data_IF_517346332973
#
_entry.id   IF_517346332973
#
_cell.length_a   1.000
_cell.length_b   1.000
_cell.length_c   1.000
_cell.angle_alpha   90.00
_cell.angle_beta   90.00
_cell.angle_gamma   90.00
#
_symmetry.space_group_name_H-M   'P 1'
#
loop_
_entity.id
_entity.type
_entity.pdbx_description
1 polymer ?
#
# COMPACT_ATOMS: atom_id res chain seq x y z
N UNK A 1 21.01 -3.70 -0.63
CA UNK A 1 19.46 -2.67 -0.73
C UNK A 1 18.61 -2.98 -1.57
N UNK A 2 18.64 -4.01 -2.25
CA UNK A 2 17.77 -4.39 -3.49
C UNK A 2 16.71 -5.23 -2.75
N UNK A 3 17.24 -6.38 -1.91
CA UNK A 3 16.48 -7.13 -0.82
C UNK A 3 15.67 -6.75 0.15
N UNK A 4 16.37 -5.55 0.90
CA UNK A 4 15.71 -4.73 1.98
C UNK A 4 14.69 -4.13 1.10
N UNK A 5 14.87 -3.33 0.44
CA UNK A 5 13.48 -2.88 -0.69
C UNK A 5 12.60 -4.06 -0.84
N UNK A 6 12.76 -5.31 -1.34
CA UNK A 6 11.60 -6.21 -1.50
C UNK A 6 11.23 -6.58 -0.34
N UNK A 7 11.86 -6.87 1.19
CA UNK A 7 11.54 -6.76 2.20
C UNK A 7 10.36 -5.88 2.82
N UNK A 8 10.60 -4.76 2.55
CA UNK A 8 9.85 -3.54 3.13
C UNK A 8 8.73 -3.33 2.38
N UNK A 9 8.85 -3.72 1.02
CA UNK A 9 7.46 -3.50 -0.30
C UNK A 9 6.28 -4.66 0.66
N UNK A 10 7.12 -6.01 0.54
CA UNK A 10 5.77 -6.96 0.62
C UNK A 10 5.56 -6.76 1.71
N UNK A 11 6.03 -6.42 3.61
CA UNK A 11 6.03 -6.66 4.51
C UNK A 11 4.98 -5.34 4.85
N UNK A 12 5.43 -4.35 4.39
CA UNK A 12 3.93 -2.87 3.96
C UNK A 12 2.80 -3.72 3.20
N UNK A 13 2.73 -4.43 2.39
CA UNK A 13 1.74 -4.69 1.06
C UNK A 13 0.63 -5.85 2.72
N UNK A 14 1.73 -6.56 3.25
CA UNK A 14 1.49 -7.82 4.01
C UNK A 14 0.29 -7.46 5.10
N UNK A 15 0.57 -6.15 6.00
CA UNK A 15 0.51 -5.64 7.38
C UNK A 15 -0.67 -4.48 6.70
N UNK A 16 -0.91 -4.24 5.72
CA UNK A 16 -1.33 -3.44 5.31
C UNK A 16 -3.22 -3.95 5.34
N UNK A 17 -2.42 -5.00 4.46
CA UNK A 17 -3.72 -6.05 3.97
C UNK A 17 -4.13 -6.98 5.40
N UNK A 18 -3.71 -7.30 5.99
CA UNK A 18 -4.13 -7.91 7.88
C UNK A 18 -4.78 -6.80 8.73
N UNK A 19 -4.46 -5.53 8.09
CA UNK A 19 -5.04 -4.59 9.25
C UNK A 19 -6.62 -4.25 8.34
N UNK A 20 -6.68 -4.55 6.83
CA UNK A 20 -7.99 -4.42 6.34
C UNK A 20 -8.85 -5.69 6.51
N UNK A 21 -8.24 -6.86 6.79
CA UNK A 21 -8.53 -8.12 7.32
C UNK A 21 -9.31 -7.57 8.37
N UNK A 22 -8.52 -7.58 9.32
CA UNK A 22 -8.94 -6.87 10.89
C UNK A 22 -10.81 -5.95 10.87
N UNK A 23 -10.04 -5.31 10.11
CA UNK A 23 -11.24 -4.30 9.92
C UNK A 23 -12.66 -4.33 9.67
N UNK A 24 -12.16 -5.40 8.61
CA UNK A 24 -13.47 -6.23 7.88
C UNK A 24 -14.31 -7.00 9.12
N UNK A 25 -13.21 -7.81 9.63
CA UNK A 25 -13.49 -8.66 10.80
C UNK A 25 -14.41 -7.85 11.87
N UNK A 26 -13.71 -6.31 12.26
CA UNK A 26 -14.41 -5.73 13.33
C UNK A 26 -15.62 -4.87 13.13
N UNK A 27 -15.46 -4.06 11.69
CA UNK A 27 -16.51 -3.45 11.44
C UNK A 27 -17.79 -3.34 10.25
N UNK A 28 -17.68 -4.99 10.01
CA UNK A 28 -18.45 -5.89 9.44
C UNK A 28 -17.95 -5.65 7.26
N UNK A 29 -18.50 -6.23 6.59
CA UNK A 29 -17.94 -6.00 5.68
C UNK A 29 -18.50 -4.64 4.70
N UNK A 30 -17.11 -4.51 4.15
CA UNK A 30 -17.41 -3.07 3.25
C UNK A 30 -16.72 -2.99 2.30
N UNK A 31 -16.79 -2.95 0.79
CA UNK A 31 -16.51 -3.03 -0.28
C UNK A 31 -14.96 -2.11 -0.13
N UNK A 32 -15.22 -0.99 0.64
CA UNK A 32 -13.15 -0.53 0.34
C UNK A 32 -12.55 -1.22 1.17
N UNK A 33 -12.67 -2.64 2.17
CA UNK A 33 -12.37 -3.14 2.86
C UNK A 33 -11.26 -4.22 1.77
N UNK A 34 -12.41 -4.92 1.11
CA UNK A 34 -11.77 -5.95 -0.38
C UNK A 34 -10.95 -5.01 -0.93
N UNK A 35 -11.16 -3.93 -2.08
CA UNK A 35 -10.19 -3.16 -1.94
C UNK A 35 -9.05 -3.04 -1.46
N UNK A 36 -8.83 -2.81 -0.46
CA UNK A 36 -7.65 -2.51 0.46
C UNK A 36 -6.86 -4.00 0.32
N UNK A 37 -7.51 -4.82 0.22
CA UNK A 37 -7.21 -6.34 0.48
C UNK A 37 -6.48 -6.73 -0.97
N UNK A 38 -7.10 -6.50 -1.65
CA UNK A 38 -7.04 -6.68 -3.13
C UNK A 38 -5.54 -6.23 -3.61
N UNK A 39 -5.77 -4.43 -3.64
CA UNK A 39 -4.37 -3.90 -3.80
C UNK A 39 -3.49 -4.43 -3.06
N UNK A 40 -3.40 -4.91 -1.61
CA UNK A 40 -2.47 -5.29 -1.01
C UNK A 40 -1.92 -6.60 -1.74
N UNK A 41 -2.80 -7.64 -2.26
CA UNK A 41 -2.21 -8.65 -2.55
C UNK A 41 -1.59 -8.57 -4.05
N UNK A 42 -2.36 -7.48 -5.00
CA UNK A 42 -1.27 -7.13 -6.22
C UNK A 42 -0.15 -6.50 -6.45
N UNK A 43 0.21 -5.64 -4.82
CA UNK A 43 1.37 -5.39 -3.98
C UNK A 43 2.78 -6.29 -4.37
N UNK A 44 2.18 -7.38 -3.31
CA UNK A 44 2.79 -8.45 -3.47
C UNK A 44 2.99 -9.71 -4.63
N UNK A 45 1.90 -9.62 -5.75
CA UNK A 45 2.27 -10.38 -6.58
C UNK A 45 3.28 -9.36 -7.93
N UNK A 46 3.18 -7.91 -7.67
CA UNK A 46 3.76 -7.05 -8.47
C UNK A 46 6.08 -7.32 -8.15
N UNK A 47 5.98 -7.55 -7.40
CA UNK A 47 7.34 -7.80 -6.29
C UNK A 47 7.91 -9.41 -7.47
N UNK A 48 6.90 -10.19 -7.96
CA UNK A 48 7.30 -10.99 -8.81
C UNK A 48 7.72 -10.79 -10.32
N UNK A 49 7.02 -9.37 -10.77
CA UNK A 49 7.57 -9.40 -12.11
C UNK A 49 8.85 -9.10 -12.81
N UNK A 50 9.27 -9.72 -13.52
CA UNK A 50 10.54 -9.97 -14.05
C UNK A 50 10.69 -8.38 -14.74
N UNK A 51 10.42 -8.02 -15.37
CA UNK A 51 10.90 -6.38 -16.02
C UNK A 51 10.26 -5.20 -14.58
N UNK A 52 11.68 -4.88 -14.31
CA UNK A 52 11.83 -3.98 -13.78
C UNK A 52 11.50 -2.31 -13.86
N UNK A 53 11.04 -2.00 -14.76
CA UNK A 53 10.36 -0.84 -15.50
C UNK A 53 8.89 -0.94 -15.03
N UNK A 54 8.30 -1.97 -15.89
CA UNK A 54 6.73 -2.36 -15.70
C UNK A 54 6.85 -2.90 -13.65
N UNK A 55 7.47 -3.13 -13.14
CA UNK A 55 7.36 -3.51 -11.85
C UNK A 55 7.34 -1.85 -10.81
N UNK A 56 8.08 -1.49 -11.56
CA UNK A 56 8.54 -0.12 -10.97
C UNK A 56 6.88 0.90 -11.06
N UNK A 57 6.94 1.18 -12.23
CA UNK A 57 5.41 1.65 -12.80
C UNK A 57 3.98 1.36 -12.11
N UNK A 58 3.94 0.31 -12.07
CA UNK A 58 3.04 -0.62 -10.76
C UNK A 58 3.04 -0.54 -9.86
N UNK A 59 4.42 -0.19 -9.12
CA UNK A 59 4.44 -0.21 -7.71
C UNK A 59 3.81 1.48 -7.14
N UNK A 60 4.28 2.64 -8.09
CA UNK A 60 3.65 4.03 -8.08
C UNK A 60 2.21 3.62 -8.11
N UNK A 61 1.57 3.45 -8.95
CA UNK A 61 -0.08 2.68 -9.61
C UNK A 61 -0.83 2.34 -7.81
N UNK A 62 0.44 1.42 -7.34
CA UNK A 62 -0.72 0.82 -6.34
C UNK A 62 -0.68 1.46 -5.49
N UNK A 63 0.32 2.53 -4.66
CA UNK A 63 0.74 2.96 -3.65
C UNK A 63 -0.14 4.42 -3.52
N UNK A 64 -0.11 4.84 -4.85
CA UNK A 64 -1.18 5.74 -4.91
C UNK A 64 -3.06 5.53 -4.88
N UNK A 65 -3.35 4.37 -5.39
CA UNK A 65 -4.33 3.86 -5.01
C UNK A 65 -4.78 3.54 -3.29
N UNK A 66 -3.81 2.76 -2.92
CA UNK A 66 -3.53 2.61 -1.44
C UNK A 66 -3.68 3.97 -0.89
N UNK A 67 -2.85 5.03 -1.04
CA UNK A 67 -3.19 6.15 -0.40
C UNK A 67 -5.01 7.03 -0.49
N UNK A 68 -5.31 6.88 -1.91
CA UNK A 68 -6.65 7.37 -1.96
C UNK A 68 -7.59 6.64 -1.23
N UNK A 69 -7.56 5.50 -0.87
CA UNK A 69 -8.44 4.27 -0.41
C UNK A 69 -8.27 5.15 1.14
N UNK A 70 -6.66 4.91 1.93
CA UNK A 70 -6.68 5.15 2.95
C UNK A 70 -7.64 6.69 3.33
N UNK A 71 -6.97 8.00 2.52
CA UNK A 71 -8.14 9.09 2.51
C UNK A 71 -9.42 8.88 2.60
N UNK A 72 -9.74 8.10 1.70
CA UNK A 72 -11.69 7.82 1.88
C UNK A 72 -11.93 6.44 3.03
N UNK A 73 -11.01 6.31 3.15
CA UNK A 73 -11.42 5.06 4.47
C UNK A 73 -11.24 6.11 5.93
N UNK A 74 -10.24 6.98 5.65
CA UNK A 74 -10.37 7.76 7.22
C UNK A 74 -11.88 9.06 7.20
N UNK A 75 -11.79 9.28 5.69
CA UNK A 75 -13.39 10.57 6.44
C UNK A 75 -14.19 9.61 6.74
N UNK A 76 -14.50 8.32 6.47
CA UNK A 76 -15.48 7.95 6.36
C UNK A 76 -15.78 6.92 7.64
N UNK A 77 -14.90 6.59 8.70
CA UNK A 77 -14.84 6.06 9.85
C UNK A 77 -14.53 6.81 10.68
N UNK A 78 -14.27 8.17 10.91
CA UNK A 78 -13.62 8.74 11.68
C UNK A 78 -14.24 10.82 11.28
N UNK A 79 -15.23 10.50 10.15
CA UNK A 79 -15.61 11.87 9.85
C UNK A 79 -14.75 12.88 9.71
N UNK A 80 -13.86 12.46 9.69
CA UNK A 80 -12.08 13.46 9.57
C UNK A 80 -11.16 12.36 8.94
N UNK A 81 -10.40 13.51 8.19
CA UNK A 81 -8.70 12.71 7.80
C UNK A 81 -7.52 13.05 8.99
N UNK A 82 -6.96 12.03 9.73
CA UNK A 82 -5.74 12.30 10.69
C UNK A 82 -4.84 12.47 9.77
N UNK A 83 -4.58 14.10 10.08
CA UNK A 83 -3.64 14.04 9.06
C UNK A 83 -2.16 13.57 9.00
N UNK A 84 -1.48 13.47 10.64
CA UNK A 84 -0.47 12.69 10.89
C UNK A 84 -0.35 11.29 9.91
N UNK A 85 -1.13 10.53 10.21
CA UNK A 85 -1.17 8.91 9.35
C UNK A 85 -1.14 9.32 8.29
N UNK A 86 -1.77 10.32 7.58
CA UNK A 86 -1.42 10.14 6.11
C UNK A 86 -0.42 10.77 5.63
N UNK A 87 0.12 11.95 6.13
CA UNK A 87 1.47 12.15 6.09
C UNK A 87 2.48 11.39 6.53
N UNK A 88 2.83 10.56 6.99
CA UNK A 88 3.70 9.41 7.37
C UNK A 88 3.25 8.33 6.50
N UNK A 89 2.36 7.77 6.03
CA UNK A 89 1.84 6.92 5.14
C UNK A 89 2.20 7.54 3.85
N UNK A 90 2.44 8.73 3.51
CA UNK A 90 3.31 9.12 2.10
C UNK A 90 4.26 9.47 2.30
N UNK A 91 4.97 9.90 3.39
CA UNK A 91 6.35 10.03 3.25
C UNK A 91 6.98 8.71 3.02
N UNK A 92 6.37 7.25 3.72
CA UNK A 92 6.93 6.02 3.60
C UNK A 92 6.33 5.31 2.20
N UNK A 93 5.89 5.92 1.32
CA UNK A 93 5.61 5.25 0.02
C UNK A 93 6.25 5.78 -1.10
N UNK A 94 6.62 7.47 -0.72
CA UNK A 94 7.42 8.18 -0.92
C UNK A 94 9.57 7.38 -1.50
N UNK A 95 9.37 7.04 0.10
CA UNK A 95 10.39 6.66 0.58
C UNK A 95 11.16 5.04 -0.46
N UNK A 96 9.30 4.35 -0.57
CA UNK A 96 9.91 2.78 -0.81
C UNK A 96 10.00 3.22 -2.89
N UNK A 97 8.82 4.59 -3.06
CA UNK A 97 8.85 4.84 -4.66
C UNK A 97 10.83 4.88 -5.07
N UNK A 98 11.29 5.87 -4.22
CA UNK A 98 12.99 6.21 -4.45
C UNK A 98 13.95 5.19 -4.21
N UNK A 99 13.52 3.95 -2.92
CA UNK A 99 14.00 2.64 -3.42
C UNK A 99 14.03 1.70 -4.06
N UNK A 100 12.69 1.70 -4.31
CA UNK A 100 12.51 0.73 -5.90
C UNK A 100 13.34 1.47 -6.95
N UNK A 101 13.32 2.68 -7.21
CA UNK A 101 13.92 3.64 -8.51
C UNK A 101 15.54 3.26 -8.46
N UNK A 102 15.90 3.53 -6.84
CA UNK A 102 17.32 3.67 -6.90
C UNK A 102 18.20 1.79 -6.80
N UNK A 103 17.13 1.03 -6.37
CA UNK A 103 17.62 -0.48 -6.07
C UNK A 103 17.19 -1.67 -6.54
N UNK A 104 15.93 -1.40 -7.52
CA UNK A 104 15.14 -2.45 -8.37
C UNK A 104 15.63 -1.95 -9.79
N UNK A 105 15.40 -0.86 -10.01
CA UNK A 105 15.69 -0.52 -11.84
C UNK A 105 17.27 -0.20 -11.48
#
# INVERSE_FOLDING_TARGET
>A
MTIVTYILTGLYAFLTGLAAIQQWKEEGFHFRSILFVSVSISILVILFIPSKDLQFVLLIFAFILLHLLAIAQGIKTNGHITISHHVIRFIFHCIIVLMVYKFIK
#
